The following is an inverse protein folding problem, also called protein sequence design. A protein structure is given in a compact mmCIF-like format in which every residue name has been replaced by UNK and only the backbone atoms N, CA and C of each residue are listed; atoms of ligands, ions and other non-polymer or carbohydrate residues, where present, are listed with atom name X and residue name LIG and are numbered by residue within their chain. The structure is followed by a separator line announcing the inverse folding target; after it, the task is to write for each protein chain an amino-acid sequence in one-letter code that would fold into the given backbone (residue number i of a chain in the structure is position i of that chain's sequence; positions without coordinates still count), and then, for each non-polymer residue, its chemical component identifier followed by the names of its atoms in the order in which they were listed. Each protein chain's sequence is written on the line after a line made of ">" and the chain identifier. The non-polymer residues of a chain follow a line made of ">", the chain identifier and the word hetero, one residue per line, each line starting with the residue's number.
data_IF_086691938757
#
_entry.id   IF_086691938757
#
_cell.length_a   1.000
_cell.length_b   1.000
_cell.length_c   1.000
_cell.angle_alpha   90.00
_cell.angle_beta   90.00
_cell.angle_gamma   90.00
#
_symmetry.space_group_name_H-M   'P 1'
#
loop_
_entity.id
_entity.type
_entity.pdbx_description
1 polymer ?
#
# COMPACT_ATOMS: atom_id res chain seq x y z
N UNK A 1 25.45 -43.11 26.89
CA UNK A 1 24.74 -42.20 25.59
C UNK A 1 25.21 -40.98 26.89
N UNK A 2 25.36 -39.78 25.90
CA UNK A 2 25.64 -38.40 27.14
C UNK A 2 24.64 -37.37 26.29
N UNK A 3 23.67 -37.34 27.12
CA UNK A 3 22.17 -36.21 26.48
C UNK A 3 23.14 -34.66 26.59
N UNK A 4 23.76 -34.12 25.68
CA UNK A 4 23.56 -32.95 25.50
C UNK A 4 22.69 -32.13 25.71
N UNK A 5 22.02 -31.28 26.43
CA UNK A 5 21.17 -30.44 27.07
C UNK A 5 21.66 -29.22 26.53
N UNK A 6 21.39 -28.59 25.37
CA UNK A 6 21.46 -27.44 24.64
C UNK A 6 20.51 -26.18 25.32
N UNK A 7 21.08 -26.04 26.37
CA UNK A 7 20.66 -24.87 26.96
C UNK A 7 20.23 -23.50 26.04
N UNK A 8 19.49 -23.31 25.73
CA UNK A 8 19.03 -22.52 24.68
C UNK A 8 18.86 -20.75 25.66
N UNK A 9 20.43 -20.22 25.57
CA UNK A 9 20.74 -18.97 26.13
C UNK A 9 19.66 -18.06 25.47
N UNK A 10 18.41 -17.41 26.23
CA UNK A 10 17.24 -16.66 26.44
C UNK A 10 17.60 -14.99 25.90
N UNK A 11 17.99 -14.83 24.68
CA UNK A 11 18.53 -13.69 23.95
C UNK A 11 17.23 -12.29 23.99
N UNK A 12 17.37 -11.10 25.09
CA UNK A 12 16.77 -10.29 25.80
C UNK A 12 17.24 -9.22 24.92
N UNK A 13 16.19 -8.70 24.27
CA UNK A 13 16.15 -7.65 23.09
C UNK A 13 15.65 -6.47 23.16
N UNK A 14 15.92 -5.25 23.58
CA UNK A 14 15.57 -3.98 23.85
C UNK A 14 15.18 -3.22 22.51
N UNK A 15 13.56 -2.97 22.31
CA UNK A 15 13.18 -2.67 21.10
C UNK A 15 12.18 -1.22 21.84
N UNK A 16 12.47 -0.10 20.79
CA UNK A 16 12.00 1.15 20.51
C UNK A 16 10.67 0.94 19.94
N UNK A 17 9.71 1.40 20.43
CA UNK A 17 8.04 1.13 19.97
C UNK A 17 7.56 2.39 19.95
N UNK A 18 7.57 2.96 18.85
CA UNK A 18 6.16 4.80 18.89
C UNK A 18 4.64 4.12 19.33
N UNK A 19 4.36 4.78 19.98
CA UNK A 19 3.03 4.60 20.41
C UNK A 19 2.28 6.10 20.56
N UNK A 20 1.14 5.79 20.21
CA UNK A 20 0.04 6.70 19.81
C UNK A 20 -1.00 6.63 20.83
N UNK A 21 -0.94 8.00 21.82
CA UNK A 21 -1.84 7.99 23.02
C UNK A 21 -2.71 8.91 22.65
N UNK A 22 -3.86 8.72 23.64
CA UNK A 22 -4.72 9.73 23.51
C UNK A 22 -5.91 9.63 24.96
N UNK A 23 -6.25 10.87 25.92
CA UNK A 23 -7.16 10.53 27.04
C UNK A 23 -7.99 9.42 26.52
N UNK A 24 -8.76 9.62 25.38
CA UNK A 24 -10.04 8.74 25.46
C UNK A 24 -9.83 6.93 24.91
N UNK A 25 -8.85 6.72 24.75
CA UNK A 25 -8.20 5.24 24.60
C UNK A 25 -7.13 4.76 25.05
N UNK A 26 -6.40 3.26 24.85
CA UNK A 26 -5.31 2.84 24.99
C UNK A 26 -4.28 2.91 24.34
N UNK A 27 -3.18 3.37 24.55
CA UNK A 27 -1.90 2.82 23.31
C UNK A 27 -2.44 2.63 22.24
N UNK A 28 -1.88 2.44 21.25
CA UNK A 28 -2.17 2.17 19.81
C UNK A 28 -0.49 2.03 19.44
N UNK A 29 -0.04 1.22 18.86
CA UNK A 29 0.97 1.07 18.56
C UNK A 29 1.11 0.69 17.04
N UNK A 30 1.17 1.51 16.22
CA UNK A 30 1.47 1.42 14.77
C UNK A 30 2.42 0.71 14.60
N UNK A 31 2.37 -0.64 12.79
CA UNK A 31 2.94 -0.66 12.35
C UNK A 31 3.50 0.65 11.59
N UNK A 32 5.24 1.11 12.13
CA UNK A 32 5.92 2.32 11.44
C UNK A 32 7.15 1.72 10.64
N UNK A 33 7.60 2.41 9.59
CA UNK A 33 8.52 2.44 9.11
C UNK A 33 9.47 3.46 9.06
N UNK A 34 10.45 3.63 9.42
CA UNK A 34 11.43 4.70 8.98
C UNK A 34 12.33 4.53 8.05
N UNK A 35 12.15 5.59 7.07
CA UNK A 35 12.36 5.88 5.67
C UNK A 35 13.47 7.36 5.45
N UNK A 36 14.62 7.59 5.67
CA UNK A 36 15.07 8.77 5.54
C UNK A 36 14.82 9.82 7.01
N UNK A 37 15.06 8.90 8.15
CA UNK A 37 14.89 9.84 9.15
C UNK A 37 13.64 10.12 9.62
N UNK A 38 12.54 9.86 8.86
CA UNK A 38 11.13 10.54 9.22
C UNK A 38 10.42 8.74 9.45
N UNK A 39 9.57 8.66 10.35
CA UNK A 39 8.34 7.79 10.18
C UNK A 39 6.79 7.71 9.69
N UNK A 40 6.82 6.51 9.22
CA UNK A 40 5.83 6.04 8.12
C UNK A 40 4.91 5.50 8.88
N UNK A 41 3.94 5.80 9.27
CA UNK A 41 2.44 4.98 9.97
C UNK A 41 1.93 4.01 8.53
N UNK A 42 1.79 2.92 9.23
CA UNK A 42 1.10 1.69 7.96
C UNK A 42 -0.28 2.10 8.10
N UNK A 43 -1.59 2.52 7.35
CA UNK A 43 -2.87 2.40 7.56
C UNK A 43 -3.42 1.62 7.26
N UNK A 44 -4.30 0.18 7.55
CA UNK A 44 -4.42 -0.32 6.94
C UNK A 44 -6.43 -0.31 7.50
N UNK A 45 -7.35 -0.61 6.93
CA UNK A 45 -8.77 -1.33 6.86
C UNK A 45 -8.56 -1.94 7.67
N UNK A 46 -7.99 -2.78 7.95
CA UNK A 46 -8.41 -4.22 9.09
C UNK A 46 -7.14 -4.09 10.40
N UNK A 47 -6.77 -2.48 10.70
CA UNK A 47 -5.98 -2.73 12.05
C UNK A 47 -7.01 -2.41 12.96
N UNK A 48 -6.86 -3.06 13.67
CA UNK A 48 -8.49 -3.10 15.23
C UNK A 48 -8.02 -2.13 15.85
N UNK A 49 -6.70 -1.40 15.96
CA UNK A 49 -6.23 -0.15 17.17
C UNK A 49 -6.69 0.99 16.09
N UNK A 50 -6.29 0.89 14.95
CA UNK A 50 -7.08 2.31 14.36
C UNK A 50 -8.40 2.40 13.76
N UNK A 51 -9.09 1.27 14.13
CA UNK A 51 -10.77 1.23 14.11
C UNK A 51 -11.19 1.64 15.35
N UNK A 52 -10.46 1.21 16.54
CA UNK A 52 -10.86 1.96 18.22
C UNK A 52 -10.41 3.39 18.06
N UNK A 53 -9.00 3.49 17.59
CA UNK A 53 -8.38 5.31 17.62
C UNK A 53 -9.71 6.05 17.03
N UNK A 54 -10.07 5.88 15.34
CA UNK A 54 -11.16 6.58 14.95
C UNK A 54 -12.22 6.40 15.57
N UNK A 55 -12.79 5.23 15.09
CA UNK A 55 -14.30 5.17 16.09
C UNK A 55 -14.59 5.22 17.34
N UNK A 56 -13.43 5.00 18.12
CA UNK A 56 -14.04 4.91 20.11
C UNK A 56 -14.26 2.84 19.64
N UNK A 57 -14.55 2.52 18.57
CA UNK A 57 -15.14 1.08 19.24
C UNK A 57 -14.12 -0.29 18.62
N UNK A 58 -14.04 -1.28 19.18
CA UNK A 58 -12.88 -2.17 18.45
C UNK A 58 -13.44 -2.77 16.97
N UNK A 59 -12.81 -3.18 16.46
CA UNK A 59 -13.35 -3.68 15.17
C UNK A 59 -13.71 -5.20 15.56
N UNK A 60 -15.04 -5.48 14.75
CA UNK A 60 -15.44 -6.95 15.00
C UNK A 60 -15.27 -7.92 14.02
N UNK A 61 -14.65 -8.77 13.95
CA UNK A 61 -13.85 -9.85 13.28
C UNK A 61 -14.75 -10.63 12.93
N UNK A 62 -15.55 -11.32 13.97
CA UNK A 62 -16.55 -12.40 13.21
C UNK A 62 -17.96 -11.71 13.45
N UNK A 63 -18.54 -12.64 12.56
CA UNK A 63 -20.29 -12.22 12.17
C UNK A 63 -20.72 -12.69 13.18
N UNK A 64 -21.25 -11.76 14.17
CA UNK A 64 -22.89 -12.16 14.93
C UNK A 64 -23.97 -12.07 14.11
N UNK A 65 -24.76 -13.25 14.20
CA UNK A 65 -25.78 -13.10 13.33
C UNK A 65 -26.65 -12.20 13.27
N UNK A 66 -26.84 -11.25 14.05
CA UNK A 66 -27.40 -10.34 14.27
C UNK A 66 -27.56 -9.09 14.16
N UNK A 67 -25.87 -9.14 14.02
CA UNK A 67 -25.36 -7.53 14.53
C UNK A 67 -24.64 -6.90 13.32
N UNK A 68 -24.67 -5.52 12.87
CA UNK A 68 -24.19 -4.86 11.57
C UNK A 68 -22.30 -4.87 12.25
N UNK A 69 -21.62 -5.58 11.22
CA UNK A 69 -20.09 -5.89 11.62
C UNK A 69 -19.62 -4.15 11.57
N UNK A 70 -19.16 -4.32 12.68
CA UNK A 70 -18.47 -2.45 12.89
C UNK A 70 -16.89 -2.73 12.72
N UNK A 71 -16.76 -2.23 11.44
CA UNK A 71 -15.70 -2.23 10.89
C UNK A 71 -15.39 -0.94 10.09
N UNK A 72 -13.84 -0.33 9.59
CA UNK A 72 -13.15 0.77 9.04
C UNK A 72 -13.47 0.95 7.56
N UNK A 73 -13.99 -0.33 6.71
CA UNK A 73 -13.85 -0.83 5.25
C UNK A 73 -14.48 0.24 4.78
N UNK A 74 -14.10 1.73 5.14
CA UNK A 74 -14.88 2.91 4.28
C UNK A 74 -14.59 3.46 2.71
N UNK A 75 -14.67 4.15 2.08
CA UNK A 75 -14.12 4.94 0.98
C UNK A 75 -12.94 5.69 0.90
N UNK A 76 -12.46 6.26 2.33
CA UNK A 76 -11.21 6.78 2.47
C UNK A 76 -10.12 6.16 2.17
N UNK A 77 -10.11 5.01 2.14
CA UNK A 77 -8.64 4.07 1.79
C UNK A 77 -8.58 3.65 0.59
N UNK A 78 -9.67 3.41 -0.39
CA UNK A 78 -9.57 3.08 -2.06
C UNK A 78 -8.85 4.55 -2.96
N UNK A 79 -9.89 5.26 -2.00
CA UNK A 79 -9.62 7.01 -2.65
C UNK A 79 -8.40 7.46 -2.38
N UNK A 80 -7.60 7.36 -0.97
CA UNK A 80 -6.38 7.51 -0.69
C UNK A 80 -5.15 6.80 -1.45
N UNK A 81 -5.76 5.57 -2.05
CA UNK A 81 -4.76 4.65 -2.90
C UNK A 81 -4.24 5.28 -4.55
N UNK A 82 -5.90 5.50 -4.88
CA UNK A 82 -5.94 6.22 -6.17
C UNK A 82 -5.34 7.57 -6.00
N UNK A 83 -5.34 8.41 -5.52
CA UNK A 83 -4.66 9.84 -5.35
C UNK A 83 -3.37 9.42 -5.25
N UNK A 84 -2.87 8.53 -4.07
CA UNK A 84 -1.32 8.46 -4.27
C UNK A 84 -1.02 8.03 -5.29
N UNK A 85 -1.61 7.11 -6.21
CA UNK A 85 -1.00 6.44 -7.40
C UNK A 85 -1.03 7.72 -8.57
N UNK A 86 -2.33 8.80 -8.83
CA UNK A 86 -1.89 9.92 -9.18
C UNK A 86 -1.18 10.38 -9.22
N UNK A 87 -0.41 10.93 -7.82
CA UNK A 87 -0.01 11.62 -7.50
C UNK A 87 1.72 10.68 -8.36
N UNK A 88 2.29 9.63 -7.86
CA UNK A 88 3.23 9.06 -8.45
C UNK A 88 3.30 9.19 -9.79
N UNK A 89 1.82 9.16 -10.32
CA UNK A 89 2.05 9.20 -11.77
C UNK A 89 2.72 10.46 -12.49
N UNK A 90 1.91 12.00 -11.38
CA UNK A 90 2.60 13.05 -11.85
C UNK A 90 3.52 13.14 -11.11
N UNK A 91 4.40 13.00 -10.59
CA UNK A 91 6.04 12.82 -9.94
C UNK A 91 7.06 12.46 -10.81
N UNK A 92 6.56 11.20 -11.40
CA UNK A 92 7.12 10.59 -12.38
C UNK A 92 7.15 11.10 -14.10
N UNK A 93 6.46 12.08 -14.25
CA UNK A 93 5.87 12.74 -15.64
C UNK A 93 6.68 13.93 -15.16
N UNK A 94 6.76 14.79 -14.02
CA UNK A 94 7.60 15.91 -13.64
C UNK A 94 9.11 15.27 -14.14
N UNK A 95 9.27 14.18 -13.14
CA UNK A 95 10.50 13.99 -13.43
C UNK A 95 11.56 13.62 -14.78
N UNK A 96 10.12 12.64 -15.68
CA UNK A 96 10.64 12.73 -17.32
C UNK A 96 11.09 13.93 -17.74
N UNK A 97 10.07 15.01 -17.75
CA UNK A 97 10.33 16.29 -18.70
C UNK A 97 11.03 17.21 -18.52
N UNK A 98 11.33 17.22 -17.17
CA UNK A 98 12.55 17.61 -16.25
C UNK A 98 13.92 17.51 -16.62
N UNK A 99 14.24 15.77 -17.26
CA UNK A 99 15.50 15.36 -17.46
C UNK A 99 15.39 15.49 -18.97
N UNK A 100 13.90 15.23 -19.66
CA UNK A 100 14.71 15.56 -21.22
C UNK A 100 14.48 17.46 -21.30
N UNK A 101 13.76 18.18 -20.43
CA UNK A 101 14.64 19.67 -20.90
C UNK A 101 16.15 19.81 -20.34
N UNK A 102 16.41 19.01 -19.35
CA UNK A 102 18.24 19.25 -19.02
C UNK A 102 18.69 19.04 -19.82
N UNK A 103 18.49 17.54 -21.00
CA UNK A 103 19.25 16.64 -21.69
C UNK A 103 18.59 17.50 -22.93
N UNK A 104 18.20 18.57 -23.01
CA UNK A 104 18.06 19.14 -24.37
C UNK A 104 17.18 18.37 -25.11
N UNK A 105 16.28 16.83 -24.89
CA UNK A 105 16.02 16.08 -25.99
C UNK A 105 14.22 16.72 -25.76
N UNK A 106 13.70 15.96 -27.05
CA UNK A 106 12.55 16.05 -26.85
C UNK A 106 11.90 15.58 -26.02
N UNK A 107 10.39 16.28 -25.25
CA UNK A 107 9.84 15.65 -24.37
C UNK A 107 8.70 14.60 -24.91
N UNK A 108 8.91 13.08 -24.12
CA UNK A 108 8.04 12.18 -24.44
C UNK A 108 6.52 12.32 -24.40
N UNK A 109 5.97 12.08 -25.75
CA UNK A 109 4.78 12.61 -25.82
C UNK A 109 3.70 11.72 -25.21
N UNK A 110 4.07 10.23 -24.74
CA UNK A 110 3.31 9.56 -24.16
C UNK A 110 4.08 9.06 -22.81
N UNK A 111 3.52 9.60 -21.57
CA UNK A 111 4.29 8.93 -20.18
C UNK A 111 3.53 7.63 -19.84
N UNK A 112 4.18 6.90 -19.61
CA UNK A 112 4.11 5.55 -18.78
C UNK A 112 3.58 5.81 -17.51
N UNK A 113 2.90 4.66 -16.81
CA UNK A 113 2.42 4.35 -15.55
C UNK A 113 3.53 4.05 -14.69
N UNK A 114 3.45 5.06 -13.51
CA UNK A 114 4.40 4.33 -12.46
C UNK A 114 4.44 2.80 -12.26
N UNK A 115 5.53 2.44 -11.31
CA UNK A 115 5.89 1.20 -11.22
C UNK A 115 6.54 1.46 -9.74
N UNK A 116 6.85 0.27 -9.43
CA UNK A 116 7.33 0.35 -7.89
C UNK A 116 9.04 0.29 -7.53
N UNK A 117 9.13 0.17 -9.19
CA UNK A 117 11.07 0.60 -9.15
C UNK A 117 11.44 2.10 -9.65
N UNK A 118 10.26 2.75 -10.32
CA UNK A 118 10.52 4.34 -10.12
C UNK A 118 10.82 4.85 -9.18
N UNK A 119 10.34 4.42 -7.72
CA UNK A 119 10.85 4.88 -6.51
C UNK A 119 12.48 5.32 -6.03
N UNK A 120 13.17 5.04 -7.29
CA UNK A 120 14.76 5.15 -7.06
C UNK A 120 14.68 6.50 -8.06
N UNK A 121 14.11 6.79 -8.79
CA UNK A 121 14.37 7.28 -9.90
C UNK A 121 13.88 8.72 -9.62
N UNK A 122 12.68 8.39 -8.84
CA UNK A 122 11.96 10.10 -9.03
C UNK A 122 12.15 10.60 -7.40
N UNK A 123 11.29 9.47 -6.19
CA UNK A 123 11.61 9.72 -5.26
C UNK A 123 11.15 8.65 -4.15
N UNK A 124 12.04 7.97 -2.42
CA UNK A 124 10.76 7.27 -2.19
C UNK A 124 9.37 7.61 -1.92
N UNK A 125 9.50 9.14 -1.47
CA UNK A 125 8.02 9.97 -0.87
C UNK A 125 7.31 10.64 -2.46
N UNK A 126 6.08 10.45 -1.85
CA UNK A 126 5.36 11.44 -2.52
C UNK A 126 3.73 11.96 -1.46
N UNK A 127 4.52 13.56 -2.31
CA UNK A 127 3.16 14.32 -1.63
C UNK A 127 1.78 14.36 -2.22
N UNK A 128 0.53 13.78 -1.36
CA UNK A 128 -0.86 13.50 -1.33
C UNK A 128 -1.69 14.94 -1.27
N UNK A 129 -2.18 15.53 -2.04
CA UNK A 129 -3.16 16.59 -2.00
C UNK A 129 -4.59 15.88 -0.81
N UNK A 130 -5.18 15.79 0.12
CA UNK A 130 -6.11 15.54 0.77
C UNK A 130 -7.58 16.18 0.36
N UNK A 131 -8.71 15.75 0.29
CA UNK A 131 -10.01 16.62 0.26
C UNK A 131 -9.88 17.25 1.30
N UNK A 132 -10.56 18.43 1.13
CA UNK A 132 -11.13 19.49 2.67
C UNK A 132 -11.75 18.62 3.15
N UNK A 133 -12.30 18.55 4.78
CA UNK A 133 -13.14 17.68 5.36
C UNK A 133 -13.69 18.99 6.36
N UNK A 134 -13.54 20.12 6.09
CA UNK A 134 -13.92 21.06 7.19
C UNK A 134 -12.22 21.91 8.39
N UNK A 135 -11.66 21.36 7.80
CA UNK A 135 -10.30 22.41 8.27
C UNK A 135 -8.96 22.73 7.23
N UNK A 136 -9.50 22.92 5.75
CA UNK A 136 -8.76 23.00 5.15
C UNK A 136 -8.44 21.82 4.18
N UNK A 137 -7.63 21.64 3.01
CA UNK A 137 -6.97 20.96 2.41
C UNK A 137 -5.60 20.80 2.91
N UNK A 138 -5.46 19.62 3.14
CA UNK A 138 -4.02 19.20 3.96
C UNK A 138 -2.98 18.38 2.80
N UNK A 139 -1.44 18.89 3.00
CA UNK A 139 -1.07 17.83 2.33
C UNK A 139 -0.20 16.85 2.76
N UNK A 140 -0.50 15.65 2.80
CA UNK A 140 -0.22 14.80 3.26
C UNK A 140 1.12 13.75 2.44
N UNK A 141 2.43 13.66 3.15
CA UNK A 141 3.67 12.23 2.46
C UNK A 141 3.50 11.13 2.66
N UNK A 142 3.24 10.45 1.68
CA UNK A 142 3.03 9.05 1.36
C UNK A 142 4.62 8.14 1.21
N UNK A 143 4.95 7.17 1.58
CA UNK A 143 5.55 6.58 0.98
C UNK A 143 5.06 6.38 -0.31
N UNK A 144 6.48 5.92 -1.16
CA UNK A 144 5.88 5.37 -2.99
C UNK A 144 5.33 4.26 -2.88
N UNK A 145 4.48 3.93 -4.11
CA UNK A 145 3.50 2.40 -3.76
C UNK A 145 2.30 2.74 -4.79
N UNK A 146 2.13 1.48 -5.67
CA UNK A 146 1.03 1.74 -6.47
C UNK A 146 0.25 0.91 -5.85
N UNK A 147 0.39 -0.54 -5.90
CA UNK A 147 -0.40 -1.37 -4.93
C UNK A 147 -0.11 -1.92 -3.95
N UNK A 148 1.25 -1.41 -2.93
CA UNK A 148 1.18 -1.43 -1.96
C UNK A 148 1.11 -1.31 -0.94
N UNK A 149 1.04 -1.07 0.71
CA UNK A 149 0.16 -0.63 1.81
C UNK A 149 0.37 0.90 1.68
N UNK A 150 -0.63 1.40 2.61
CA UNK A 150 -0.48 3.08 2.67
C UNK A 150 0.29 3.41 3.56
N UNK A 151 1.68 3.85 3.51
CA UNK A 151 2.51 4.14 4.26
C UNK A 151 2.75 5.93 4.28
N UNK A 152 2.18 6.36 5.56
CA UNK A 152 1.77 7.92 5.79
C UNK A 152 2.40 8.39 6.59
N UNK A 153 3.16 9.69 6.17
CA UNK A 153 4.02 10.33 7.72
C UNK A 153 3.60 10.80 8.74
N UNK A 154 3.95 10.01 9.86
CA UNK A 154 3.45 10.10 11.12
C UNK A 154 3.64 11.10 12.00
N UNK A 155 2.51 12.19 11.70
CA UNK A 155 2.70 13.41 12.22
C UNK A 155 1.34 13.87 13.01
N UNK A 156 0.89 14.67 13.73
CA UNK A 156 0.01 15.08 14.70
C UNK A 156 -1.03 15.36 13.66
N UNK A 157 -1.26 16.27 12.81
CA UNK A 157 -2.05 16.78 12.02
C UNK A 157 -2.54 15.53 11.27
N UNK A 158 -1.84 14.56 10.56
CA UNK A 158 -1.74 13.91 9.61
C UNK A 158 -2.99 12.51 10.72
N UNK A 159 -2.75 12.38 11.62
CA UNK A 159 -3.53 11.59 12.41
C UNK A 159 -4.89 12.25 13.06
N UNK A 160 -4.68 13.48 12.72
CA UNK A 160 -6.40 13.84 13.09
C UNK A 160 -7.15 14.01 11.81
N UNK A 161 -6.42 14.66 10.78
CA UNK A 161 -7.01 14.20 9.64
C UNK A 161 -7.81 13.13 8.99
N UNK A 162 -6.75 12.15 9.11
CA UNK A 162 -7.12 10.36 9.34
C UNK A 162 -8.29 10.01 10.03
N UNK A 163 -8.47 10.59 11.15
CA UNK A 163 -9.08 10.32 12.11
C UNK A 163 -10.74 11.13 11.65
N UNK A 164 -10.96 12.33 11.22
CA UNK A 164 -12.21 12.78 11.04
C UNK A 164 -12.49 12.52 9.38
N UNK A 165 -11.45 11.86 8.50
CA UNK A 165 -11.96 11.47 6.88
C UNK A 165 -12.55 9.97 7.40
N UNK A 166 -11.83 9.10 8.03
CA UNK A 166 -12.40 8.11 8.47
C UNK A 166 -14.04 7.82 8.87
N UNK A 167 -14.21 9.07 9.67
CA UNK A 167 -15.58 9.40 10.37
C UNK A 167 -16.44 9.53 9.52
N UNK A 168 -15.95 10.48 8.56
CA UNK A 168 -17.14 11.18 7.59
C UNK A 168 -17.15 10.20 6.86
N UNK A 169 -16.43 9.01 6.04
CA UNK A 169 -16.72 8.29 5.00
C UNK A 169 -17.48 7.73 5.06
N UNK A 170 -18.18 7.16 3.76
CA UNK A 170 -19.18 6.05 3.75
C UNK A 170 -19.08 4.73 3.65
N UNK A 171 -19.18 3.93 4.81
CA UNK A 171 -18.71 2.13 4.79
C UNK A 171 -18.94 1.68 3.48
N UNK A 172 -17.98 0.82 2.87
CA UNK A 172 -18.31 0.21 1.98
C UNK A 172 -19.00 -1.23 2.02
N UNK A 173 -20.62 -0.99 2.01
CA UNK A 173 -21.46 -1.70 1.57
C UNK A 173 -20.67 -3.40 0.24
N UNK A 174 -20.42 -4.26 1.13
CA UNK A 174 -19.68 -5.22 -0.01
C UNK A 174 -20.36 -5.92 -1.57
N UNK A 175 -21.75 -5.93 -1.51
CA UNK A 175 -22.97 -5.91 -2.47
C UNK A 175 -22.68 -4.49 -3.42
N UNK A 176 -22.37 -3.09 -2.98
CA UNK A 176 -22.39 -2.40 -3.89
C UNK A 176 -20.52 -1.84 -5.04
N UNK A 177 -19.64 -2.29 -4.42
CA UNK A 177 -18.41 -2.53 -4.96
C UNK A 177 -18.73 -3.71 -5.99
N UNK A 178 -19.67 -4.80 -6.23
CA UNK A 178 -19.54 -5.69 -6.67
C UNK A 178 -20.39 -5.43 -8.01
N UNK A 179 -21.84 -4.77 -7.69
CA UNK A 179 -22.39 -4.01 -8.96
C UNK A 179 -21.72 -3.43 -9.46
N UNK A 180 -20.74 -2.00 -9.56
CA UNK A 180 -20.02 -1.01 -9.72
C UNK A 180 -19.13 -1.51 -10.87
N UNK A 181 -17.99 -2.88 -10.64
CA UNK A 181 -17.30 -3.53 -11.39
C UNK A 181 -18.16 -4.13 -11.87
N UNK A 182 -19.58 -4.23 -11.79
CA UNK A 182 -20.61 -4.89 -13.28
C UNK A 182 -21.07 -3.95 -14.18
N UNK A 183 -21.39 -3.28 -13.87
CA UNK A 183 -21.38 -2.25 -14.98
C UNK A 183 -20.55 -1.29 -15.45
N UNK A 184 -19.24 -1.40 -14.93
CA UNK A 184 -18.39 -0.79 -15.87
C UNK A 184 -17.39 -2.13 -16.67
N UNK A 185 -17.68 -3.20 -16.30
CA UNK A 185 -16.79 -3.97 -16.85
C UNK A 185 -17.72 -4.62 -18.05
N UNK A 186 -19.69 -4.18 -18.36
CA UNK A 186 -20.41 -4.24 -20.05
C UNK A 186 -19.65 -3.22 -21.33
N UNK A 187 -18.44 -3.57 -21.72
CA UNK A 187 -18.52 -3.12 -23.06
C UNK A 187 -16.91 -4.04 -23.17
N UNK A 188 -17.55 -5.13 -23.66
CA UNK A 188 -16.99 -5.62 -24.58
C UNK A 188 -17.78 -6.50 -25.31
N UNK A 189 -18.12 -6.59 -26.41
CA UNK A 189 -19.22 -7.08 -27.52
C UNK A 189 -18.66 -8.29 -27.21
N UNK A 190 -19.27 -9.51 -27.16
CA UNK A 190 -19.33 -10.52 -27.49
C UNK A 190 -18.86 -10.75 -29.07
N UNK A 191 -17.72 -11.58 -29.88
CA UNK A 191 -18.06 -11.93 -30.84
C UNK A 191 -19.16 -12.51 -31.02
N UNK A 192 -19.90 -12.27 -32.19
CA UNK A 192 -21.13 -13.03 -32.98
C UNK A 192 -20.24 -14.23 -33.73
N UNK A 193 -20.62 -15.73 -33.04
CA UNK A 193 -20.05 -16.66 -33.86
C UNK A 193 -21.11 -16.70 -34.94
N UNK A 194 -19.60 -16.25 -35.84
CA UNK A 194 -20.39 -16.58 -36.84
C UNK A 194 -20.19 -17.82 -37.37
N UNK A 195 -21.85 -18.46 -37.90
CA UNK A 195 -21.83 -19.34 -38.64
C UNK A 195 -20.85 -19.78 -39.15
N UNK A 196 -19.97 -21.31 -39.14
CA UNK A 196 -18.86 -21.57 -40.33
C UNK A 196 -19.68 -22.42 -40.93
N UNK A 197 -19.84 -21.91 -42.15
CA UNK A 197 -20.19 -22.66 -43.50
C UNK A 197 -19.71 -23.96 -43.54
N UNK A 198 -20.80 -25.13 -43.59
CA UNK A 198 -20.14 -26.34 -43.83
C UNK A 198 -19.30 -26.45 -45.07
N UNK A 199 -17.96 -26.58 -44.63
CA UNK A 199 -16.89 -26.83 -45.96
C UNK A 199 -16.90 -28.20 -46.51
N UNK A 200 -17.23 -28.58 -47.72
CA UNK A 200 -17.55 -29.70 -48.55
C UNK A 200 -16.23 -30.79 -48.27
N UNK A 201 -16.19 -31.71 -47.86
CA UNK A 201 -15.41 -32.74 -48.01
C UNK A 201 -14.82 -33.38 -49.33
N UNK A 202 -13.31 -32.71 -49.72
CA UNK A 202 -12.66 -33.27 -50.73
C UNK A 202 -11.49 -33.61 -50.32
N UNK A 203 -11.29 -35.49 -50.67
CA UNK A 203 -9.62 -35.54 -51.19
C UNK A 203 -8.73 -36.05 -49.77
N UNK A 204 -8.76 -37.22 -49.83
CA UNK A 204 -7.49 -38.06 -48.87
C UNK A 204 -6.36 -37.97 -50.01
N UNK A 205 -5.40 -37.50 -49.28
CA UNK A 205 -4.02 -36.91 -49.60
C UNK A 205 -2.99 -37.03 -48.44
N UNK A 206 -2.27 -38.09 -48.79
CA UNK A 206 -0.92 -38.41 -47.87
C UNK A 206 -0.56 -37.45 -47.02
N UNK A 207 -0.38 -37.77 -46.03
CA UNK A 207 0.90 -36.96 -45.10
C UNK A 207 1.56 -37.76 -44.89
N UNK A 208 2.58 -37.67 -44.28
CA UNK A 208 4.12 -37.94 -43.97
C UNK A 208 4.30 -38.02 -42.41
N UNK A 209 4.53 -38.72 -42.18
CA UNK A 209 4.18 -39.07 -40.30
C UNK A 209 5.18 -38.06 -39.37
N UNK A 210 5.14 -38.44 -38.01
CA UNK A 210 5.46 -37.47 -37.28
C UNK A 210 6.85 -37.16 -36.96
N UNK A 211 7.23 -35.84 -37.13
CA UNK A 211 8.73 -36.09 -36.71
C UNK A 211 9.02 -35.61 -35.16
N UNK A 212 9.62 -36.43 -34.66
CA UNK A 212 9.77 -36.27 -33.36
C UNK A 212 10.78 -34.88 -32.46
N UNK A 213 9.68 -34.63 -31.49
CA UNK A 213 9.59 -33.70 -30.56
C UNK A 213 11.16 -33.50 -29.82
N UNK A 214 12.32 -32.87 -29.86
CA UNK A 214 13.14 -32.65 -28.89
C UNK A 214 12.97 -31.85 -27.84
N UNK A 215 13.29 -32.58 -26.98
CA UNK A 215 12.63 -31.81 -25.00
C UNK A 215 13.75 -31.01 -25.14
N UNK A 216 13.61 -29.43 -24.71
CA UNK A 216 14.07 -28.64 -24.15
C UNK A 216 14.05 -28.75 -22.97
N UNK A 217 15.50 -29.31 -22.03
CA UNK A 217 15.11 -28.76 -20.74
C UNK A 217 14.98 -28.23 -19.85
N UNK A 218 13.99 -27.92 -18.78
CA UNK A 218 14.10 -27.23 -18.06
C UNK A 218 15.51 -27.02 -17.07
N UNK A 219 15.74 -25.85 -17.99
CA UNK A 219 17.49 -25.15 -17.11
C UNK A 219 16.78 -23.92 -15.99
N UNK A 220 16.16 -24.37 -14.62
CA UNK A 220 15.84 -23.30 -13.63
C UNK A 220 17.33 -22.60 -13.24
N UNK A 221 17.56 -21.04 -13.12
CA UNK A 221 18.48 -20.30 -13.03
C UNK A 221 18.97 -20.28 -11.41
N UNK A 222 20.31 -20.31 -11.14
CA UNK A 222 20.25 -20.62 -9.41
C UNK A 222 19.56 -19.01 -9.03
N UNK A 223 18.97 -18.99 -7.93
CA UNK A 223 18.64 -17.79 -7.11
C UNK A 223 20.17 -17.32 -6.34
N UNK A 224 20.58 -16.50 -6.63
CA UNK A 224 21.62 -15.67 -5.97
C UNK A 224 20.93 -15.10 -4.69
N UNK A 225 21.10 -15.52 -3.42
CA UNK A 225 21.25 -15.37 -2.16
C UNK A 225 22.54 -14.64 -1.72
N UNK A 226 22.82 -13.00 -1.83
CA UNK A 226 23.49 -12.54 -1.53
C UNK A 226 23.20 -10.46 -1.74
N UNK A 227 22.80 -10.45 -0.61
CA UNK A 227 23.88 -8.78 -0.23
C UNK A 227 23.19 -8.34 1.09
N UNK A 228 23.94 -9.00 2.32
CA UNK A 228 23.73 -8.12 3.67
C UNK A 228 23.96 -6.88 3.71
N UNK A 229 23.32 -5.47 3.46
CA UNK A 229 23.14 -3.83 3.38
C UNK A 229 23.20 -3.38 4.88
N UNK A 230 24.76 -3.88 5.50
CA UNK A 230 24.70 -2.50 6.97
C UNK A 230 24.29 -1.39 7.07
N UNK A 231 23.60 -1.67 7.93
CA UNK A 231 23.03 -0.08 8.41
C UNK A 231 23.74 0.49 9.97
N UNK A 232 24.84 1.63 9.72
CA UNK A 232 25.28 2.13 10.59
C UNK A 232 24.38 2.91 11.19
N UNK A 233 23.84 2.48 12.87
CA UNK A 233 23.30 3.45 13.59
C UNK A 233 23.91 4.21 14.03
N UNK A 234 23.73 6.10 13.27
CA UNK A 234 23.97 7.30 13.64
C UNK A 234 22.53 7.21 14.85
N UNK A 235 23.05 7.04 16.22
CA UNK A 235 21.92 7.70 17.12
C UNK A 235 22.21 8.94 17.38
N UNK A 236 20.98 9.61 16.93
CA UNK A 236 20.42 11.18 16.97
C UNK A 236 19.63 11.22 18.48
N UNK A 237 19.99 11.33 19.47
CA UNK A 237 19.00 11.87 20.49
C UNK A 237 18.57 12.80 21.01
N UNK A 238 17.23 13.16 20.13
CA UNK A 238 16.80 14.37 21.01
C UNK A 238 15.91 13.96 22.18
N UNK A 239 16.13 14.95 23.03
CA UNK A 239 15.48 14.89 24.32
C UNK A 239 14.22 15.82 23.94
N UNK A 240 12.98 15.17 24.19
CA UNK A 240 11.92 16.10 24.24
C UNK A 240 11.37 16.36 25.42
N UNK A 241 11.53 17.20 25.89
CA UNK A 241 11.53 18.26 27.38
C UNK A 241 9.85 18.72 27.23
N UNK A 242 9.13 17.95 27.56
CA UNK A 242 7.26 18.23 27.84
C UNK A 242 7.76 19.17 29.30
N UNK A 243 7.60 20.56 29.04
CA UNK A 243 7.46 21.49 30.15
C UNK A 243 6.22 21.09 30.84
N UNK A 244 6.02 20.65 32.29
CA UNK A 244 5.09 20.32 33.37
C UNK A 244 4.54 22.15 33.65
N UNK A 245 3.45 22.29 33.57
CA UNK A 245 3.15 24.25 33.84
C UNK A 245 2.74 23.58 35.49
N UNK A 246 3.40 23.86 36.51
CA UNK A 246 3.14 23.98 37.82
C UNK A 246 2.15 25.00 37.79
N UNK A 247 1.04 24.47 38.57
CA UNK A 247 -0.13 25.31 38.77
C UNK A 247 0.39 26.31 40.28
N UNK A 248 0.60 27.51 40.18
CA UNK A 248 0.54 27.91 41.44
C UNK A 248 -0.95 28.30 41.99
N UNK A 249 -0.89 27.84 43.76
CA UNK A 249 -1.97 28.11 44.32
C UNK A 249 -2.03 29.60 44.85
N UNK A 250 -2.54 30.16 44.70
CA UNK A 250 -2.62 31.61 45.60
C UNK A 250 -4.27 31.84 46.05
#
# INVERSE_FOLDING_TARGET
>A
MSDNEVDEEETLEICKVTCVRSAKFSAWYPNVKLVDGIEYLNLSPWDKDLCRFTTGIYMQMKKKRQQPKHNIHVRFFPETKARRKEACNEALKAFLYRAADEAHADRPEKVRNAREEDSWIVSRTVAVTMPDIGEGPLVMTFLWGITSALFMQLTVANLKYVRAAIRASPTIVRGEAAAERRMSGRKVGRPCKVPRDPVAALGDGDRPGPVAALGYGDQQPPRSDDEVGFMQKLAVSYVCSCAVPEHGFL
#
